data_IF_844250478697
#
_entry.id   IF_844250478697
#
_cell.length_a   1.000
_cell.length_b   1.000
_cell.length_c   1.000
_cell.angle_alpha   90.00
_cell.angle_beta   90.00
_cell.angle_gamma   90.00
#
_symmetry.space_group_name_H-M   'P 1'
#
loop_
_entity.id
_entity.type
_entity.pdbx_description
1 polymer ?
#
# COMPACT_ATOMS: atom_id res chain seq x y z
N UNK A 1 3.20 -10.61 9.24
CA UNK A 1 4.17 -9.93 9.04
C UNK A 1 3.85 -8.85 9.72
N UNK A 2 2.19 -7.87 10.18
CA UNK A 2 1.83 -7.35 10.78
C UNK A 2 2.31 -7.06 12.19
N UNK A 3 2.14 -8.68 12.71
CA UNK A 3 2.01 -8.92 14.17
C UNK A 3 3.83 -8.84 14.55
N UNK A 4 4.59 -9.52 14.19
CA UNK A 4 5.97 -9.61 13.64
C UNK A 4 6.88 -8.45 13.74
N UNK A 5 6.52 -7.56 13.00
CA UNK A 5 6.77 -6.01 13.31
C UNK A 5 6.21 -4.90 14.62
N UNK A 6 5.13 -5.40 15.24
CA UNK A 6 4.55 -4.71 16.27
C UNK A 6 4.98 -5.36 17.51
N UNK A 7 5.85 -6.66 17.41
CA UNK A 7 6.37 -7.40 18.68
C UNK A 7 7.57 -7.45 19.01
N UNK A 8 8.18 -6.33 17.92
CA UNK A 8 9.69 -6.09 17.89
C UNK A 8 9.56 -4.52 18.30
N UNK A 9 8.39 -3.81 17.79
CA UNK A 9 8.11 -2.58 18.66
C UNK A 9 8.46 -1.39 17.25
N UNK A 10 8.16 -2.40 16.14
CA UNK A 10 8.60 -1.67 14.68
C UNK A 10 7.29 -0.82 14.45
N UNK A 11 7.69 0.17 13.77
CA UNK A 11 6.60 0.94 12.74
C UNK A 11 6.70 0.75 11.29
N UNK A 12 5.71 0.01 10.48
CA UNK A 12 5.80 0.01 9.23
C UNK A 12 5.34 0.96 7.95
N UNK A 13 5.31 1.58 6.76
CA UNK A 13 4.45 2.13 6.38
C UNK A 13 5.05 1.98 4.61
N UNK A 14 3.94 2.18 3.72
CA UNK A 14 3.99 1.97 2.52
C UNK A 14 3.32 3.47 1.60
N UNK A 15 4.23 4.07 1.13
CA UNK A 15 3.46 5.61 0.08
C UNK A 15 3.65 5.15 -0.91
N UNK A 16 2.46 5.26 -1.89
CA UNK A 16 2.68 4.69 -3.47
C UNK A 16 2.33 6.04 -3.89
N UNK A 17 3.28 6.36 -5.30
CA UNK A 17 3.03 7.58 -5.90
C UNK A 17 2.83 6.89 -7.42
N UNK A 18 3.19 7.55 -8.53
CA UNK A 18 2.84 7.93 -10.25
C UNK A 18 3.36 6.61 -10.38
N UNK A 19 5.06 6.99 -10.36
CA UNK A 19 6.13 6.07 -10.62
C UNK A 19 7.05 4.99 -9.47
N UNK A 20 6.82 5.51 -8.55
CA UNK A 20 7.39 4.54 -7.51
C UNK A 20 6.28 4.26 -6.51
N UNK A 21 6.74 2.96 -5.34
CA UNK A 21 6.22 2.40 -4.68
C UNK A 21 7.07 2.54 -3.19
N UNK A 22 7.19 3.26 -2.42
CA UNK A 22 8.25 3.34 -1.28
C UNK A 22 7.44 2.28 -0.12
N UNK A 23 8.56 1.28 0.15
CA UNK A 23 8.03 0.18 1.68
C UNK A 23 9.69 0.95 3.01
N UNK A 24 8.90 1.48 3.87
CA UNK A 24 9.72 1.85 5.21
C UNK A 24 9.54 0.99 6.17
N UNK A 25 10.58 1.05 6.99
CA UNK A 25 9.86 0.25 8.57
C UNK A 25 11.63 1.12 9.24
N UNK A 26 10.70 1.83 10.91
CA UNK A 26 11.25 2.03 11.72
C UNK A 26 11.57 1.33 12.94
N UNK A 27 12.63 1.14 13.13
CA UNK A 27 13.11 -0.05 14.27
C UNK A 27 14.45 0.73 15.00
N UNK A 28 14.59 -0.04 16.24
CA UNK A 28 15.72 0.16 16.87
C UNK A 28 16.78 -0.21 16.27
N UNK A 29 18.26 0.75 16.37
CA UNK A 29 19.00 0.47 15.69
C UNK A 29 20.31 -0.53 16.34
N UNK A 30 20.06 -1.91 15.94
CA UNK A 30 20.85 -3.16 16.09
C UNK A 30 21.14 -4.08 15.18
N UNK A 31 22.31 -4.57 14.99
CA UNK A 31 22.75 -5.40 14.03
C UNK A 31 21.64 -6.71 13.98
N UNK A 32 21.03 -6.68 14.74
CA UNK A 32 20.25 -8.12 14.58
C UNK A 32 18.50 -7.75 14.05
N UNK A 33 18.71 -6.44 14.22
CA UNK A 33 17.12 -5.76 13.86
C UNK A 33 17.32 -5.31 12.39
N UNK A 34 18.84 -4.90 11.93
CA UNK A 34 19.06 -4.53 10.12
C UNK A 34 19.07 -5.65 9.53
N UNK A 35 19.51 -6.96 9.69
CA UNK A 35 19.72 -8.21 9.56
C UNK A 35 17.81 -8.84 9.13
N UNK A 36 17.65 -8.89 10.24
CA UNK A 36 15.42 -9.33 10.20
C UNK A 36 14.79 -8.44 9.70
N UNK A 37 14.95 -7.09 9.32
CA UNK A 37 14.32 -6.71 8.29
C UNK A 37 14.40 -6.74 7.15
N UNK A 38 15.77 -6.97 7.13
CA UNK A 38 16.20 -7.39 5.69
C UNK A 38 15.55 -8.22 4.94
N UNK A 39 15.65 -9.58 5.86
CA UNK A 39 15.70 -10.74 5.41
C UNK A 39 14.43 -10.84 5.16
N UNK A 40 13.10 -10.29 6.53
CA UNK A 40 11.68 -10.08 6.39
C UNK A 40 10.99 -9.51 4.70
N UNK A 41 11.83 -8.79 4.39
CA UNK A 41 11.36 -7.78 3.11
C UNK A 41 11.56 -8.59 2.39
N UNK A 42 12.72 -9.29 2.47
CA UNK A 42 13.37 -10.07 1.05
C UNK A 42 11.99 -10.95 0.60
N UNK A 43 11.54 -11.88 1.72
CA UNK A 43 10.74 -12.90 1.78
C UNK A 43 9.45 -12.15 0.86
N UNK A 44 9.57 -10.75 1.54
CA UNK A 44 8.13 -10.44 1.40
C UNK A 44 8.08 -9.93 -0.07
N UNK A 45 9.10 -9.86 -1.07
CA UNK A 45 9.53 -9.52 -1.69
C UNK A 45 8.90 -10.36 -3.28
N UNK A 46 9.35 -11.47 -2.62
CA UNK A 46 9.86 -12.78 -3.58
C UNK A 46 8.90 -13.66 -3.42
N UNK A 47 8.00 -14.12 -2.06
CA UNK A 47 7.12 -15.27 -1.40
C UNK A 47 5.70 -14.79 -1.01
N UNK A 48 5.32 -13.61 -1.65
CA UNK A 48 4.01 -12.70 -1.43
C UNK A 48 2.73 -13.57 -1.69
N UNK A 49 2.59 -14.36 -0.70
CA UNK A 49 1.02 -15.27 -1.53
C UNK A 49 -0.06 -14.51 -1.44
N UNK A 50 -0.88 -14.00 -2.35
CA UNK A 50 -1.89 -13.26 -2.79
C UNK A 50 -2.92 -14.26 -2.39
N UNK A 51 -3.83 -14.53 -1.85
CA UNK A 51 -4.85 -15.55 -1.23
C UNK A 51 -5.99 -14.71 -1.43
N UNK A 52 -7.22 -15.61 -2.21
CA UNK A 52 -8.24 -14.52 -2.75
C UNK A 52 -9.35 -14.43 -0.87
N UNK A 53 -9.25 -14.87 -0.31
CA UNK A 53 -9.57 -14.30 1.14
C UNK A 53 -9.28 -13.32 1.56
N UNK A 54 -7.83 -14.08 2.00
CA UNK A 54 -7.16 -12.43 2.56
C UNK A 54 -7.35 -11.06 1.36
N UNK A 55 -7.26 -11.20 0.02
CA UNK A 55 -7.73 -10.10 -0.65
C UNK A 55 -8.85 -9.43 -0.29
N UNK A 56 -9.81 -10.18 -0.17
CA UNK A 56 -11.53 -9.87 -0.20
C UNK A 56 -11.40 -9.04 1.11
N UNK A 57 -10.71 -9.17 2.19
CA UNK A 57 -10.81 -8.43 3.63
C UNK A 57 -10.17 -7.04 3.15
N UNK A 58 -8.80 -7.14 2.56
CA UNK A 58 -8.22 -5.53 2.11
C UNK A 58 -8.83 -4.65 1.45
N UNK A 59 -9.49 -5.38 0.35
CA UNK A 59 -10.64 -4.65 -0.19
C UNK A 59 -11.86 -3.51 0.49
N UNK A 60 -11.97 -3.93 1.68
CA UNK A 60 -12.74 -3.29 2.36
C UNK A 60 -11.95 -2.56 3.16
N UNK A 61 -11.02 -2.56 3.71
CA UNK A 61 -10.08 -1.49 3.70
C UNK A 61 -9.31 -0.49 3.30
N UNK A 62 -9.57 -0.43 2.01
CA UNK A 62 -8.77 0.42 0.33
C UNK A 62 -9.70 1.06 -0.03
N UNK A 63 -10.85 0.70 0.39
CA UNK A 63 -12.42 1.35 -0.05
C UNK A 63 -12.10 2.44 0.95
N UNK A 64 -12.24 2.22 2.30
CA UNK A 64 -12.30 3.01 3.90
C UNK A 64 -11.01 4.34 3.27
N UNK A 65 -9.83 3.65 3.23
CA UNK A 65 -8.63 4.70 2.97
C UNK A 65 -8.81 5.61 1.88
N UNK A 66 -9.73 5.46 0.75
CA UNK A 66 -10.17 6.21 -0.07
C UNK A 66 -11.11 7.04 -0.02
N UNK A 67 -12.23 6.61 0.73
CA UNK A 67 -13.47 7.81 1.22
C UNK A 67 -12.54 8.33 2.20
N UNK A 68 -11.87 8.20 2.56
CA UNK A 68 -10.88 9.08 3.59
C UNK A 68 -10.34 10.48 2.54
N UNK A 69 -9.64 9.80 2.00
CA UNK A 69 -9.22 11.25 1.14
C UNK A 69 -10.28 11.01 0.29
N UNK A 70 -10.91 11.07 -0.51
CA UNK A 70 -11.96 12.23 -0.59
C UNK A 70 -12.66 13.24 -0.12
N UNK A 71 -12.41 13.12 1.25
CA UNK A 71 -12.53 14.27 2.37
C UNK A 71 -11.69 15.66 2.08
N UNK A 72 -10.60 15.04 1.45
CA UNK A 72 -10.03 16.72 1.49
C UNK A 72 -9.99 17.29 0.26
N UNK A 73 -10.07 18.55 0.11
CA UNK A 73 -10.57 18.98 -1.23
C UNK A 73 -9.38 19.08 -2.10
N UNK A 74 -7.63 19.17 -1.71
CA UNK A 74 -6.96 19.08 -2.48
C UNK A 74 -6.19 17.69 -3.01
N UNK A 75 -6.73 16.97 -2.61
CA UNK A 75 -7.01 15.58 -3.16
C UNK A 75 -7.68 15.27 -3.97
N UNK A 76 -9.05 16.01 -3.98
CA UNK A 76 -9.75 15.87 -5.35
C UNK A 76 -9.52 16.46 -6.31
N UNK A 77 -8.35 17.43 -6.22
CA UNK A 77 -8.11 18.59 -6.76
C UNK A 77 -6.82 17.96 -7.97
N UNK A 78 -6.21 17.22 -7.08
CA UNK A 78 -5.12 16.60 -7.81
C UNK A 78 -5.63 15.09 -8.22
N UNK A 79 -6.28 14.55 -8.35
CA UNK A 79 -6.96 13.62 -8.86
C UNK A 79 -7.90 14.18 -10.57
N UNK A 80 -8.25 15.16 -10.34
CA UNK A 80 -8.77 15.79 -11.36
C UNK A 80 -8.08 16.55 -12.51
N UNK A 81 -7.07 16.88 -11.87
CA UNK A 81 -5.72 17.86 -12.85
C UNK A 81 -5.09 16.72 -13.41
N UNK A 82 -4.34 16.07 -12.15
CA UNK A 82 -3.78 14.79 -12.82
C UNK A 82 -4.28 13.71 -13.09
N UNK A 83 -5.52 12.86 -14.01
CA UNK A 83 -5.87 11.95 -13.94
C UNK A 83 -5.17 10.55 -14.73
N UNK A 84 -4.82 9.52 -13.94
CA UNK A 84 -4.07 8.73 -14.29
C UNK A 84 -4.27 8.25 -15.75
N UNK A 85 -4.65 9.01 -16.54
CA UNK A 85 -4.75 8.18 -18.33
C UNK A 85 -4.15 9.70 -18.92
N UNK A 86 -3.23 9.52 -19.29
CA UNK A 86 -2.73 9.31 -20.11
C UNK A 86 -1.31 8.85 -20.72
N UNK A 87 -0.72 7.91 -19.99
CA UNK A 87 0.41 7.26 -20.24
C UNK A 87 0.16 5.94 -19.62
N UNK A 88 -0.76 5.16 -20.46
CA UNK A 88 -0.77 3.15 -20.62
C UNK A 88 0.33 2.66 -19.47
N UNK A 89 0.27 2.85 -18.26
CA UNK A 89 0.57 1.78 -16.91
C UNK A 89 -0.32 1.91 -16.15
N UNK A 90 -0.22 0.36 -16.21
CA UNK A 90 -1.30 -0.67 -15.37
C UNK A 90 -2.31 -0.12 -14.28
N UNK A 91 -3.42 -0.65 -14.36
CA UNK A 91 -4.42 -0.45 -13.37
C UNK A 91 -4.52 -0.86 -12.25
N UNK A 92 -3.05 -1.68 -11.73
CA UNK A 92 -3.22 -2.31 -10.92
C UNK A 92 -2.75 -1.65 -9.05
N UNK A 93 -2.65 -0.38 -9.22
CA UNK A 93 -1.36 0.69 -8.58
C UNK A 93 -3.11 1.87 -8.13
N UNK A 94 -4.12 2.15 -8.51
CA UNK A 94 -4.90 2.96 -8.79
C UNK A 94 -6.72 2.35 -7.60
N UNK A 95 -6.88 3.75 -6.67
CA UNK A 95 -7.68 3.66 -5.88
C UNK A 95 -8.75 3.97 -6.59
N UNK A 96 -8.86 5.07 -7.69
CA UNK A 96 -9.70 4.84 -8.83
C UNK A 96 -10.51 3.64 -9.63
N UNK A 97 -9.46 2.43 -9.50
CA UNK A 97 -10.37 1.30 -10.01
C UNK A 97 -11.06 0.07 -9.39
N UNK A 98 -10.61 0.90 -7.82
CA UNK A 98 -12.06 0.26 -6.69
C UNK A 98 -13.74 1.13 -7.12
N UNK A 99 -13.38 1.91 -7.64
CA UNK A 99 -14.84 2.65 -7.99
C UNK A 99 -15.91 1.91 -9.05
N UNK A 100 -14.85 1.46 -10.41
CA UNK A 100 -15.14 0.95 -11.19
C UNK A 100 -15.72 -0.66 -11.23
N UNK A 101 -15.51 -1.17 -10.33
CA UNK A 101 -15.14 -2.72 -9.50
C UNK A 101 -16.57 -2.71 -8.50
N UNK A 102 -17.11 -1.32 -8.07
CA UNK A 102 -17.95 -1.43 -7.59
C UNK A 102 -19.38 -0.80 -7.77
N UNK A 103 -19.36 -0.74 -9.25
CA UNK A 103 -20.63 -0.41 -9.73
C UNK A 103 -21.49 -1.69 -11.11
N UNK A 104 -20.80 -2.33 -10.98
CA UNK A 104 -21.16 -3.67 -10.91
C UNK A 104 -21.79 -4.99 -10.83
#
# INVERSE_FOLDING_TARGET
MKKALADKGAFANGTTWYDRTNYYEILSASDENLKWAIDMEADRMINCKILPEELAKEFSVVRNEFEMGENYPSSVLMERVFPPCSSGTTMASQPSAAKKISRE
#
